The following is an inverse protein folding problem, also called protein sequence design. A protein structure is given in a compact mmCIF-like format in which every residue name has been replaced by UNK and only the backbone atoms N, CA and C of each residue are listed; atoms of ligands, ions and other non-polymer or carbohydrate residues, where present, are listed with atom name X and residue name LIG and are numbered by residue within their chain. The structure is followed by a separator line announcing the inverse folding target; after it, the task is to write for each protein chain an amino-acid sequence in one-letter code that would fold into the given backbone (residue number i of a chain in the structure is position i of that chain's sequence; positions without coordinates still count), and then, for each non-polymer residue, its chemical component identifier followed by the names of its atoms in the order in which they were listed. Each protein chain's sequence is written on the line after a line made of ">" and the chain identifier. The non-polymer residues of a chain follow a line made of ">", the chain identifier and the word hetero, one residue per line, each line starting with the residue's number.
data_IF_576730314900
#
_entry.id   IF_576730314900
#
_cell.length_a   1.000
_cell.length_b   1.000
_cell.length_c   1.000
_cell.angle_alpha   90.00
_cell.angle_beta   90.00
_cell.angle_gamma   90.00
#
_symmetry.space_group_name_H-M   'P 1'
#
loop_
_entity.id
_entity.type
_entity.pdbx_description
1 polymer ?
#
# COMPACT_ATOMS: atom_id res chain seq x y z
N UNK A 1 -12.06 -12.89 11.81
CA UNK A 1 -10.31 -12.48 11.47
C UNK A 1 -10.12 -11.42 11.73
N UNK A 2 -9.18 -11.40 12.44
CA UNK A 2 -8.80 -9.78 12.71
C UNK A 2 -7.30 -9.87 11.69
N UNK A 3 -7.06 -8.63 10.85
CA UNK A 3 -5.74 -9.22 10.08
C UNK A 3 -4.58 -8.86 11.07
N UNK A 4 -3.41 -9.92 11.10
CA UNK A 4 -2.16 -9.58 12.02
C UNK A 4 -1.25 -8.42 11.42
N UNK A 5 -1.70 -7.48 12.08
CA UNK A 5 0.16 -6.09 12.29
C UNK A 5 1.27 -6.82 11.82
N UNK A 6 1.90 -7.12 11.05
CA UNK A 6 3.14 -7.86 10.93
C UNK A 6 4.44 -6.75 10.51
N UNK A 7 5.31 -6.82 11.55
CA UNK A 7 6.53 -6.27 11.36
C UNK A 7 6.81 -6.34 9.67
N UNK A 8 6.66 -5.13 8.71
CA UNK A 8 7.67 -5.28 7.26
C UNK A 8 8.21 -6.05 6.76
N UNK A 9 8.32 -6.92 6.51
CA UNK A 9 9.37 -7.75 5.34
C UNK A 9 9.56 -6.68 3.93
N UNK A 10 10.66 -5.95 4.26
CA UNK A 10 10.86 -5.09 2.90
C UNK A 10 11.42 -5.80 1.64
N UNK A 11 11.44 -7.24 1.64
CA UNK A 11 11.52 -8.26 0.85
C UNK A 11 10.34 -8.52 0.18
N UNK A 12 9.47 -8.51 0.77
CA UNK A 12 7.63 -8.63 0.40
C UNK A 12 7.37 -7.60 -0.82
N UNK A 13 7.80 -6.47 -0.48
CA UNK A 13 7.62 -5.27 -1.35
C UNK A 13 8.37 -5.40 -2.50
N UNK A 14 7.66 -5.27 -3.90
CA UNK A 14 8.40 -5.14 -5.23
C UNK A 14 8.76 -4.75 -5.75
N UNK A 15 8.47 -3.06 -5.39
CA UNK A 15 8.99 -1.70 -5.64
C UNK A 15 10.02 -1.56 -5.58
N UNK A 16 10.41 -1.84 -4.26
CA UNK A 16 12.00 -1.95 -3.63
C UNK A 16 13.03 -3.10 -4.44
N UNK A 17 12.78 -3.80 -5.44
CA UNK A 17 13.56 -4.31 -6.27
C UNK A 17 13.98 -3.80 -7.53
N UNK A 18 15.30 -3.72 -7.58
CA UNK A 18 15.68 -2.60 -8.95
C UNK A 18 15.76 -3.49 -10.08
N UNK A 19 15.10 -4.13 -9.90
CA UNK A 19 14.89 -5.37 -11.24
C UNK A 19 13.38 -5.30 -12.18
N UNK A 20 12.31 -4.39 -10.87
CA UNK A 20 11.52 -4.24 -11.08
C UNK A 20 11.07 -2.83 -11.87
N UNK A 21 11.88 -1.95 -12.42
CA UNK A 21 11.77 -0.69 -12.82
C UNK A 21 10.41 -0.10 -13.50
N UNK A 22 9.25 -0.81 -13.34
CA UNK A 22 8.04 -0.67 -13.93
C UNK A 22 6.80 -0.47 -12.91
N UNK A 23 7.25 -0.95 -11.38
CA UNK A 23 6.46 -1.22 -10.00
C UNK A 23 7.47 -0.48 -9.32
N UNK A 24 6.47 0.47 -8.45
CA UNK A 24 7.33 1.38 -7.41
C UNK A 24 6.31 0.86 -6.13
N UNK A 25 6.63 0.92 -4.92
CA UNK A 25 6.14 0.93 -3.89
C UNK A 25 5.78 1.90 -2.99
N UNK A 26 4.31 2.32 -2.70
CA UNK A 26 4.12 3.74 -2.36
C UNK A 26 4.05 3.34 -0.48
N UNK A 27 4.51 4.11 0.30
CA UNK A 27 4.09 4.29 1.28
C UNK A 27 2.74 4.90 1.66
N UNK A 28 1.60 4.89 2.35
CA UNK A 28 0.42 5.75 2.82
C UNK A 28 0.49 5.75 4.12
N UNK A 29 0.15 6.59 4.93
CA UNK A 29 -0.53 6.71 6.30
C UNK A 29 -2.13 6.66 6.46
N UNK A 30 -2.10 5.88 7.24
CA UNK A 30 -4.04 5.33 7.72
C UNK A 30 -3.61 5.83 9.39
N UNK A 31 -5.54 6.03 9.43
CA UNK A 31 -5.89 5.92 11.00
C UNK A 31 -5.65 4.38 10.93
N UNK A 32 -4.58 4.65 12.40
CA UNK A 32 -4.48 3.19 13.14
C UNK A 32 -6.09 2.83 13.59
N UNK A 33 -6.07 1.21 13.16
CA UNK A 33 -7.32 0.60 13.31
C UNK A 33 -8.49 0.78 11.95
N UNK A 34 -7.87 1.56 10.68
CA UNK A 34 -8.07 1.22 9.52
C UNK A 34 -7.75 0.44 8.64
N UNK A 35 -6.64 0.36 8.90
CA UNK A 35 -5.24 -0.26 7.99
C UNK A 35 -6.34 -1.57 7.37
N UNK A 36 -7.27 -1.87 7.60
CA UNK A 36 -7.78 -3.64 7.22
C UNK A 36 -8.48 -2.38 5.67
N UNK A 37 -9.58 -1.44 5.85
CA UNK A 37 -10.06 -0.30 5.29
C UNK A 37 -9.18 0.15 3.99
N UNK A 38 -8.30 0.75 4.23
CA UNK A 38 -7.40 0.92 2.82
C UNK A 38 -6.70 -0.15 2.72
N UNK A 39 -6.77 -1.27 2.82
CA UNK A 39 -6.33 -2.69 2.43
C UNK A 39 -6.97 -3.15 1.32
N UNK A 40 -8.33 -3.11 1.98
CA UNK A 40 -9.94 -3.11 0.93
C UNK A 40 -9.93 -2.36 -0.19
N UNK A 41 -9.52 -0.94 -0.04
CA UNK A 41 -9.93 -0.37 -1.14
C UNK A 41 -8.82 -0.15 -2.11
N UNK A 42 -7.54 -0.79 -1.68
CA UNK A 42 -6.37 -0.73 -2.85
C UNK A 42 -6.75 -2.07 -3.69
N UNK A 43 -7.55 -3.32 -2.79
CA UNK A 43 -7.68 -4.35 -3.74
C UNK A 43 -9.31 -4.06 -4.51
N UNK A 44 -9.86 -3.11 -4.11
CA UNK A 44 -10.98 -2.90 -4.98
C UNK A 44 -10.86 -2.08 -6.39
N UNK A 45 -10.00 -0.86 -6.26
CA UNK A 45 -9.65 0.12 -7.07
C UNK A 45 -8.72 -0.28 -8.04
N UNK A 46 -7.80 -1.06 -7.54
CA UNK A 46 -6.18 -1.49 -8.44
C UNK A 46 -6.16 -2.33 -8.29
N UNK A 47 -6.86 -3.64 -7.68
CA UNK A 47 -6.32 -5.15 -7.70
C UNK A 47 -5.17 -5.76 -7.19
N UNK A 48 -4.94 -4.81 -6.56
CA UNK A 48 -3.77 -5.02 -5.53
C UNK A 48 -3.89 -5.28 -4.28
N UNK A 49 -2.64 -6.02 -3.96
CA UNK A 49 -2.92 -6.15 -2.12
C UNK A 49 -1.99 -5.37 -1.25
N UNK A 50 -2.30 -4.79 -0.69
CA UNK A 50 -0.93 -3.85 0.68
C UNK A 50 -0.75 -4.98 1.59
N UNK A 51 0.36 -4.56 2.13
CA UNK A 51 0.86 -4.90 2.91
C UNK A 51 0.49 -3.51 4.39
N UNK A 52 0.11 -4.26 5.51
CA UNK A 52 -1.14 -3.34 6.28
C UNK A 52 0.34 -3.64 7.47
N UNK A 53 0.57 -2.22 8.15
CA UNK A 53 1.13 -1.77 9.22
C UNK A 53 0.67 -1.08 10.02
N UNK A 54 0.82 -0.98 11.63
CA UNK A 54 0.15 0.20 12.59
C UNK A 54 0.46 1.54 11.67
N UNK A 55 -1.09 2.18 11.37
CA UNK A 55 -1.07 3.53 10.63
C UNK A 55 -0.71 3.70 9.62
N UNK A 56 0.08 2.27 8.68
CA UNK A 56 0.38 2.62 7.75
C UNK A 56 0.01 1.55 6.95
N UNK A 57 0.12 1.77 5.33
CA UNK A 57 -0.33 0.41 4.36
C UNK A 57 1.27 0.43 3.20
N UNK A 58 1.55 0.13 2.92
CA UNK A 58 2.35 -0.28 1.23
C UNK A 58 1.95 -0.65 0.51
N UNK A 59 1.77 0.14 -0.90
CA UNK A 59 1.36 -0.69 -1.82
C UNK A 59 1.54 -0.68 -3.08
N UNK A 60 2.69 -2.20 -4.11
CA UNK A 60 3.23 -2.08 -4.86
C UNK A 60 2.10 -1.83 -5.93
N UNK A 61 1.96 -0.96 -6.89
CA UNK A 61 1.97 -0.53 -8.24
C UNK A 61 2.63 -0.73 -9.09
N UNK A 62 2.34 -0.07 -10.54
CA UNK A 62 2.63 -0.02 -11.50
C UNK A 62 2.65 1.55 -11.70
N UNK A 63 4.40 2.11 -11.93
CA UNK A 63 4.77 3.56 -11.80
C UNK A 63 3.03 4.24 -12.74
N UNK A 64 2.64 3.99 -13.82
CA UNK A 64 1.58 4.40 -14.71
C UNK A 64 0.22 4.88 -13.36
N UNK A 65 0.03 3.85 -12.73
CA UNK A 65 -1.16 3.75 -11.54
C UNK A 65 -0.89 5.06 -10.55
N UNK A 66 0.46 5.30 -10.26
CA UNK A 66 0.65 5.94 -8.86
C UNK A 66 -0.60 7.18 -8.88
N UNK A 67 -0.97 7.84 -10.16
CA UNK A 67 -2.18 8.65 -9.48
C UNK A 67 -3.74 8.34 -9.21
N UNK A 68 -3.67 6.96 -9.45
CA UNK A 68 -4.90 6.55 -8.85
C UNK A 68 -4.83 6.62 -7.14
N UNK A 69 -3.50 5.99 -7.05
CA UNK A 69 -3.52 5.74 -5.60
C UNK A 69 -3.79 7.22 -4.83
N UNK A 70 -3.03 8.10 -5.32
CA UNK A 70 -3.16 10.04 -4.89
C UNK A 70 -4.75 10.23 -4.95
N UNK A 71 -5.94 8.96 -5.31
CA UNK A 71 -6.75 9.87 -5.51
C UNK A 71 -8.06 8.91 -4.02
N UNK A 72 -7.37 8.04 -3.37
CA UNK A 72 -7.80 7.00 -2.33
C UNK A 72 -8.14 8.04 -1.39
N UNK A 73 -9.21 7.65 -0.63
CA UNK A 73 -9.61 8.32 0.34
C UNK A 73 -9.74 7.94 2.17
N UNK A 74 -8.97 6.78 1.82
CA UNK A 74 -9.11 5.85 2.56
C UNK A 74 -7.43 6.40 3.57
N UNK A 75 -7.05 6.91 2.44
CA UNK A 75 -5.19 7.46 3.29
C UNK A 75 -5.02 9.06 2.87
N UNK A 76 -4.11 9.16 4.28
CA UNK A 76 -4.19 10.85 4.79
C UNK A 76 -2.85 11.26 4.09
N UNK A 77 -1.86 10.83 3.75
CA UNK A 77 -0.91 10.91 3.18
C UNK A 77 0.26 10.10 2.38
N UNK A 78 0.64 10.10 1.20
CA UNK A 78 1.27 9.22 0.62
C UNK A 78 3.09 10.22 0.52
N UNK A 79 3.98 9.13 0.77
CA UNK A 79 5.37 9.15 0.47
C UNK A 79 5.65 8.33 -0.34
N UNK A 80 6.61 9.04 -0.96
CA UNK A 80 7.50 8.12 -2.52
C UNK A 80 8.67 7.62 -1.98
#
# INVERSE_FOLDING_TARGET
>A
MAPVITDINPNSLKGLNKDNNNICTLEATVITGLEDIAGDECREKLGVEAVLARGRVFIDVHVSQVPQVLKFRSVDNINE
#
